data_IF_646227627351
#
_entry.id   IF_646227627351
#
_cell.length_a   1.000
_cell.length_b   1.000
_cell.length_c   1.000
_cell.angle_alpha   90.00
_cell.angle_beta   90.00
_cell.angle_gamma   90.00
#
_symmetry.space_group_name_H-M   'P 1'
#
loop_
_entity.id
_entity.type
_entity.pdbx_description
1 polymer ?
#
# COMPACT_ATOMS: atom_id res chain seq x y z
N UNK A 1 22.03 -6.14 11.90
CA UNK A 1 22.43 -5.78 10.18
C UNK A 1 20.56 -5.76 9.61
N UNK A 2 20.47 -4.80 8.93
CA UNK A 2 18.81 -4.32 8.76
C UNK A 2 18.93 -4.81 7.10
N UNK A 3 18.32 -6.25 7.29
CA UNK A 3 18.46 -6.84 6.19
C UNK A 3 17.06 -6.51 5.05
N UNK A 4 17.39 -5.62 3.86
CA UNK A 4 15.98 -5.33 3.42
C UNK A 4 15.53 -6.55 2.60
N UNK A 5 14.28 -6.83 2.32
CA UNK A 5 13.68 -7.80 1.51
C UNK A 5 13.87 -7.44 0.04
N UNK A 6 14.27 -8.68 -0.60
CA UNK A 6 14.34 -8.40 -2.06
C UNK A 6 12.80 -8.34 -2.79
N UNK A 7 12.67 -7.81 -3.63
CA UNK A 7 11.52 -7.92 -5.02
C UNK A 7 10.12 -9.21 -4.96
N UNK A 8 11.61 -9.86 -4.71
CA UNK A 8 10.89 -11.55 -5.21
C UNK A 8 10.48 -12.03 -3.64
N UNK A 9 11.12 -11.81 -2.74
CA UNK A 9 10.46 -12.13 -1.73
C UNK A 9 9.20 -11.73 -1.41
N UNK A 10 9.08 -10.27 -1.63
CA UNK A 10 7.94 -9.30 -1.51
C UNK A 10 6.80 -9.86 -2.30
N UNK A 11 7.10 -10.15 -3.66
CA UNK A 11 6.48 -10.70 -4.93
C UNK A 11 6.02 -12.27 -4.16
N UNK A 12 6.28 -13.18 -4.16
CA UNK A 12 6.27 -14.23 -3.29
C UNK A 12 5.11 -13.96 -1.93
N UNK A 13 5.40 -13.34 -1.05
CA UNK A 13 4.47 -12.90 0.22
C UNK A 13 2.97 -12.74 0.22
N UNK A 14 3.14 -12.10 -1.18
CA UNK A 14 2.10 -10.99 -1.60
C UNK A 14 1.09 -12.26 -3.10
N UNK A 15 1.67 -12.82 -3.46
CA UNK A 15 1.28 -13.52 -4.10
C UNK A 15 0.15 -14.49 -3.58
N UNK A 16 0.27 -14.96 -2.35
CA UNK A 16 -0.62 -15.37 -1.27
C UNK A 16 -1.38 -14.81 -0.56
N UNK A 17 -1.31 -13.18 -0.70
CA UNK A 17 -1.73 -12.52 0.05
C UNK A 17 -3.91 -12.35 -0.34
N UNK A 18 -4.06 -12.25 0.67
CA UNK A 18 -5.80 -12.32 0.18
C UNK A 18 -6.60 -11.15 -0.09
N UNK A 19 -5.29 -10.08 -0.34
CA UNK A 19 -5.57 -8.59 -0.99
C UNK A 19 -5.85 -8.41 -2.28
N UNK A 20 -6.42 -7.92 -3.06
CA UNK A 20 -6.61 -7.38 -4.25
C UNK A 20 -5.37 -7.19 -4.92
N UNK A 21 -5.00 -7.12 -6.02
CA UNK A 21 -3.70 -5.36 -6.53
C UNK A 21 -4.19 -4.60 -6.08
N UNK A 22 -5.60 -3.94 -6.73
CA UNK A 22 -6.50 -2.34 -6.16
C UNK A 22 -7.08 -2.65 -4.77
N UNK A 23 -6.44 -1.80 -3.85
CA UNK A 23 -7.61 -1.81 -2.47
C UNK A 23 -7.96 -0.69 -2.67
N UNK A 24 -9.24 -0.55 -1.68
CA UNK A 24 -10.04 0.77 -1.55
C UNK A 24 -9.06 0.73 0.21
N UNK A 25 -9.54 1.94 0.16
CA UNK A 25 -8.86 2.65 1.90
C UNK A 25 -8.67 1.49 2.72
N UNK A 26 -10.05 1.12 2.86
CA UNK A 26 -9.92 -0.18 4.18
C UNK A 26 -8.92 -1.26 3.69
N UNK A 27 -8.74 -1.56 2.82
CA UNK A 27 -7.79 -2.69 2.14
C UNK A 27 -6.84 -1.97 2.40
N UNK A 28 -6.20 -0.92 1.94
CA UNK A 28 -5.06 -0.44 2.07
C UNK A 28 -4.71 -0.20 3.27
N UNK A 29 -5.22 0.47 4.57
CA UNK A 29 -5.46 0.69 6.03
C UNK A 29 -4.92 -0.69 6.29
N UNK A 30 -6.22 -1.72 6.28
CA UNK A 30 -5.45 -3.15 6.87
C UNK A 30 -4.02 -3.52 5.94
N UNK A 31 -3.57 -3.68 5.23
CA UNK A 31 -2.55 -4.10 4.81
C UNK A 31 -1.21 -3.33 5.37
N UNK A 32 -1.09 -2.17 5.72
CA UNK A 32 -0.33 -1.16 6.28
C UNK A 32 -0.64 -0.74 7.74
N UNK A 33 -1.33 -1.92 8.24
CA UNK A 33 -1.88 -1.50 9.93
C UNK A 33 -2.23 -0.56 10.01
N UNK A 34 -2.75 0.06 9.56
CA UNK A 34 -3.17 1.67 9.79
C UNK A 34 -4.52 2.14 10.32
N UNK A 35 -4.76 3.37 10.94
CA UNK A 35 -6.21 3.54 10.69
C UNK A 35 -6.38 4.53 9.14
N UNK A 36 -7.79 3.81 8.37
CA UNK A 36 -7.96 4.80 7.82
C UNK A 36 -8.27 6.29 7.26
N UNK A 37 -7.74 6.96 8.65
CA UNK A 37 -7.96 8.26 8.24
C UNK A 37 -7.04 8.49 8.48
N UNK A 38 -5.51 7.73 9.11
CA UNK A 38 -4.04 8.03 9.09
C UNK A 38 -3.35 7.85 7.31
N UNK A 39 -4.51 6.78 6.59
CA UNK A 39 -4.11 6.87 5.23
C UNK A 39 -4.60 8.05 4.55
N UNK A 40 -6.01 8.28 4.92
CA UNK A 40 -6.47 9.56 4.36
C UNK A 40 -5.35 10.76 4.77
N UNK A 41 -5.16 11.13 5.94
CA UNK A 41 -4.48 11.96 6.03
C UNK A 41 -2.71 12.19 5.33
N UNK A 42 -2.09 10.97 5.39
CA UNK A 42 -0.77 10.37 4.43
C UNK A 42 -1.48 10.59 2.98
N UNK A 43 -2.11 10.03 2.56
CA UNK A 43 -2.59 10.93 0.74
C UNK A 43 -2.88 12.01 0.82
N UNK A 44 -3.46 13.21 1.76
CA UNK A 44 -3.79 14.37 1.71
C UNK A 44 -2.74 15.08 2.12
N UNK A 45 -1.24 14.44 2.36
CA UNK A 45 -0.11 15.10 2.72
C UNK A 45 1.00 14.88 1.55
N UNK A 46 0.45 14.02 0.20
CA UNK A 46 1.04 13.91 -0.64
C UNK A 46 1.84 12.51 -0.86
N UNK A 47 1.50 11.50 0.37
CA UNK A 47 2.97 10.19 0.29
C UNK A 47 1.75 9.14 -0.29
N UNK A 48 2.18 8.62 -1.09
CA UNK A 48 1.75 7.51 -1.79
C UNK A 48 1.38 7.43 -3.03
N UNK A 49 2.39 8.26 -3.87
CA UNK A 49 1.87 9.60 -5.12
C UNK A 49 1.98 8.79 -5.93
N UNK A 50 2.87 7.61 -6.21
CA UNK A 50 2.65 6.65 -7.69
C UNK A 50 1.70 5.59 -7.16
N UNK A 51 1.39 5.38 -5.94
CA UNK A 51 0.31 4.22 -5.36
C UNK A 51 -1.25 4.51 -5.06
N UNK A 52 -1.79 5.90 -5.42
CA UNK A 52 -2.74 6.23 -5.62
C UNK A 52 -3.51 6.32 -6.80
N UNK A 53 -4.50 5.91 -7.20
CA UNK A 53 -4.90 6.19 -8.39
C UNK A 53 -6.18 7.58 -7.75
N UNK A 54 -6.09 8.59 -8.12
CA UNK A 54 -6.63 9.75 -8.10
C UNK A 54 -8.02 9.46 -8.71
N UNK A 55 -9.52 9.81 -7.97
CA UNK A 55 -10.30 9.88 -8.41
C UNK A 55 -11.58 9.06 -7.27
N UNK A 56 -12.92 9.64 -7.17
CA UNK A 56 -13.89 9.23 -6.60
C UNK A 56 -14.42 8.05 -7.00
N UNK A 57 -14.53 6.63 -5.91
CA UNK A 57 -13.58 6.50 -4.99
C UNK A 57 -12.43 6.10 -4.99
N UNK A 58 -11.38 6.65 -4.06
CA UNK A 58 -9.84 6.34 -4.00
C UNK A 58 -9.56 5.08 -4.25
N UNK A 59 -8.47 5.02 -4.62
CA UNK A 59 -7.82 3.43 -4.73
C UNK A 59 -6.33 3.13 -4.80
N UNK A 60 -6.18 2.37 -4.36
CA UNK A 60 -4.46 1.88 -4.44
C UNK A 60 -4.07 0.74 -5.51
N UNK A 61 -2.71 1.13 -5.63
CA UNK A 61 -2.07 0.12 -6.18
C UNK A 61 -1.37 -0.47 -4.60
N UNK A 62 -1.50 -2.27 -4.49
CA UNK A 62 -0.83 -2.77 -3.84
C UNK A 62 0.37 -2.64 -3.58
N UNK A 63 0.66 -3.26 -4.46
CA UNK A 63 2.43 -3.70 -4.81
C UNK A 63 3.60 -2.03 -5.13
N UNK A 64 2.65 -0.74 -5.21
CA UNK A 64 3.43 0.49 -5.12
C UNK A 64 3.03 1.02 -4.16
N UNK A 65 2.08 0.86 -3.20
CA UNK A 65 1.85 1.02 -1.85
C UNK A 65 2.61 0.27 -0.90
N UNK A 66 3.13 -1.32 -0.93
CA UNK A 66 3.81 -1.79 -0.26
C UNK A 66 5.11 -1.27 -0.91
N UNK A 67 5.76 -0.92 -1.39
CA UNK A 67 7.24 -0.07 -1.99
C UNK A 67 7.07 1.30 -1.13
N UNK A 68 6.67 2.27 -1.75
CA UNK A 68 6.88 3.75 -0.99
C UNK A 68 6.17 3.72 0.43
N UNK A 69 5.50 2.91 0.91
CA UNK A 69 5.62 2.25 2.51
C UNK A 69 6.79 1.72 2.98
N UNK A 70 7.74 1.07 2.51
CA UNK A 70 9.05 0.91 3.37
C UNK A 70 10.44 1.02 2.48
N UNK A 71 9.88 2.46 1.60
CA UNK A 71 11.31 3.58 1.71
C UNK A 71 11.48 4.82 2.71
#
# INVERSE_FOLDING_TARGET
MNRKLSLDEITGALAASPLPPILTPEEAAQLLRLKVSTLYRHASEGRYGSAIKRGKPLRFWRDRLIQEFML
#
